data_IF_728140421566
#
_entry.id   IF_728140421566
#
_cell.length_a   1.000
_cell.length_b   1.000
_cell.length_c   1.000
_cell.angle_alpha   90.00
_cell.angle_beta   90.00
_cell.angle_gamma   90.00
#
_symmetry.space_group_name_H-M   'P 1'
#
loop_
_entity.id
_entity.type
_entity.pdbx_description
1 polymer ?
#
# COMPACT_ATOMS: atom_id res chain seq x y z
N UNK A 1 14.61 56.63 5.94
CA UNK A 1 14.31 56.85 4.93
C UNK A 1 13.33 56.35 4.38
N UNK A 2 12.16 57.09 4.45
CA UNK A 2 11.46 58.09 3.56
C UNK A 2 11.72 57.60 1.83
N UNK A 3 10.60 56.86 1.45
CA UNK A 3 8.70 57.56 1.38
C UNK A 3 7.77 56.50 0.60
N UNK A 4 7.13 56.72 0.03
CA UNK A 4 5.82 55.76 -0.01
C UNK A 4 5.47 56.16 -1.33
N UNK A 5 4.02 55.33 -1.36
CA UNK A 5 3.05 55.43 -2.46
C UNK A 5 3.17 55.05 -3.53
N UNK A 6 2.24 54.14 -3.79
CA UNK A 6 1.40 53.75 -5.11
C UNK A 6 -0.01 53.20 -4.47
N UNK A 7 -0.99 54.15 -4.65
CA UNK A 7 -2.19 54.07 -4.54
C UNK A 7 -2.95 53.69 -5.81
N UNK A 8 -3.73 52.43 -6.04
CA UNK A 8 -3.86 52.07 -7.22
C UNK A 8 -5.81 51.66 -6.62
N UNK A 9 -6.75 52.59 -6.49
CA UNK A 9 -7.91 52.52 -6.57
C UNK A 9 -8.85 51.63 -7.42
N UNK A 10 -8.77 50.52 -7.49
CA UNK A 10 -9.57 49.59 -7.89
C UNK A 10 -11.25 49.47 -7.49
N UNK A 11 -11.19 49.97 -8.79
CA UNK A 11 -12.78 50.80 -8.83
C UNK A 11 -13.94 49.33 -8.83
N UNK A 12 -15.03 49.61 -7.55
CA UNK A 12 -15.99 48.36 -7.99
C UNK A 12 -16.85 48.59 -8.66
N UNK A 13 -17.22 48.08 -9.62
CA UNK A 13 -18.49 47.39 -10.67
C UNK A 13 -19.27 46.77 -9.72
N UNK A 14 -20.45 47.31 -8.99
CA UNK A 14 -21.50 46.21 -8.56
C UNK A 14 -22.31 46.71 -9.90
N UNK A 15 -22.50 45.03 -10.30
CA UNK A 15 -23.46 44.90 -11.43
C UNK A 15 -24.79 44.30 -10.71
N UNK A 16 -25.91 45.24 -10.68
CA UNK A 16 -26.72 44.76 -10.25
C UNK A 16 -27.95 43.81 -11.52
N UNK A 17 -28.01 42.84 -11.10
CA UNK A 17 -28.64 41.87 -11.48
C UNK A 17 -29.92 42.22 -11.36
N UNK A 18 -31.15 42.47 -11.87
CA UNK A 18 -32.69 42.55 -11.99
C UNK A 18 -32.98 41.05 -12.23
N UNK A 19 -32.83 40.06 -11.22
CA UNK A 19 -33.56 38.97 -10.80
C UNK A 19 -35.02 39.10 -11.57
N UNK A 20 -35.76 38.35 -12.52
CA UNK A 20 -37.25 37.85 -12.96
C UNK A 20 -37.35 37.26 -11.97
N UNK A 21 -38.63 37.51 -11.39
CA UNK A 21 -39.03 36.68 -10.42
C UNK A 21 -39.70 35.09 -11.01
N UNK A 22 -40.38 34.86 -12.56
CA UNK A 22 -40.68 34.34 -13.35
C UNK A 22 -39.96 32.90 -13.84
N UNK A 23 -38.50 33.48 -13.12
CA UNK A 23 -37.47 32.16 -14.45
C UNK A 23 -37.42 31.06 -13.44
N UNK A 24 -38.08 29.89 -14.21
CA UNK A 24 -37.42 28.69 -13.13
C UNK A 24 -36.36 28.35 -12.64
N UNK A 25 -35.70 28.04 -11.72
CA UNK A 25 -34.50 27.69 -11.28
C UNK A 25 -34.07 26.06 -12.35
N UNK A 26 -33.35 26.77 -13.13
CA UNK A 26 -32.34 26.11 -14.16
C UNK A 26 -31.41 24.99 -13.94
N UNK A 27 -30.67 25.53 -12.81
CA UNK A 27 -29.15 25.25 -12.15
C UNK A 27 -29.30 24.55 -10.51
N UNK A 28 -30.51 23.24 -10.54
CA UNK A 28 -30.04 22.42 -9.61
C UNK A 28 -29.12 21.42 -10.21
N UNK A 29 -28.01 21.29 -9.48
CA UNK A 29 -27.44 20.18 -10.37
C UNK A 29 -27.27 19.31 -10.05
N UNK A 30 -27.54 18.13 -10.83
CA UNK A 30 -27.68 16.83 -10.37
C UNK A 30 -27.23 16.40 -9.16
N UNK A 31 -27.90 15.38 -8.12
CA UNK A 31 -27.29 14.65 -7.47
C UNK A 31 -25.81 14.09 -8.00
N UNK A 32 -24.76 13.90 -7.31
CA UNK A 32 -23.48 13.60 -7.68
C UNK A 32 -23.76 12.07 -6.99
N UNK A 33 -24.23 11.22 -8.05
CA UNK A 33 -23.98 9.77 -8.08
C UNK A 33 -22.85 9.29 -7.34
N UNK A 34 -23.11 8.55 -5.87
CA UNK A 34 -22.04 8.23 -4.72
C UNK A 34 -20.52 7.89 -5.75
N UNK A 35 -19.57 7.82 -5.62
CA UNK A 35 -18.60 6.70 -6.57
C UNK A 35 -18.68 5.67 -5.84
N UNK A 36 -18.84 4.69 -6.74
CA UNK A 36 -18.41 3.13 -5.69
C UNK A 36 -17.20 3.21 -5.60
N UNK A 37 -16.74 3.26 -4.30
CA UNK A 37 -15.77 3.11 -3.83
C UNK A 37 -14.87 1.43 -4.15
N UNK A 38 -14.10 1.68 -5.08
CA UNK A 38 -13.70 0.19 -5.68
C UNK A 38 -12.53 -0.12 -4.59
N UNK A 39 -13.14 -1.34 -3.89
CA UNK A 39 -12.33 -2.20 -3.12
C UNK A 39 -11.17 -2.40 -3.27
N UNK A 40 -10.14 -2.06 -3.11
CA UNK A 40 -8.65 -2.40 -3.14
C UNK A 40 -8.71 -3.94 -3.36
N UNK A 41 -8.05 -4.70 -4.06
CA UNK A 41 -7.79 -6.09 -3.69
C UNK A 41 -7.01 -6.37 -2.56
N UNK A 42 -7.04 -7.64 -1.64
CA UNK A 42 -6.11 -8.07 -0.60
C UNK A 42 -4.82 -8.03 -0.92
N UNK A 43 -3.29 -7.74 -0.58
CA UNK A 43 -2.50 -7.75 -0.69
C UNK A 43 -1.79 -9.22 -0.65
N UNK A 44 -0.98 -9.24 -1.81
CA UNK A 44 -0.96 -10.91 -2.38
C UNK A 44 0.61 -11.65 -0.91
N UNK A 45 -0.16 -12.88 -0.51
CA UNK A 45 0.49 -13.50 0.52
C UNK A 45 2.15 -13.42 0.01
N UNK A 46 3.07 -12.72 1.15
CA UNK A 46 4.77 -13.09 0.61
C UNK A 46 5.24 -14.45 0.72
N UNK A 47 5.71 -14.98 -0.14
CA UNK A 47 6.18 -16.57 -0.11
C UNK A 47 7.53 -16.46 0.16
N UNK A 48 7.81 -17.22 1.36
CA UNK A 48 8.90 -17.88 2.60
C UNK A 48 9.78 -18.40 1.24
N UNK A 49 11.06 -17.93 1.02
CA UNK A 49 12.33 -18.33 0.36
C UNK A 49 12.95 -19.45 1.08
N UNK A 50 13.45 -18.75 2.27
CA UNK A 50 14.87 -18.89 3.27
C UNK A 50 14.80 -18.13 4.48
N UNK A 51 15.16 -19.33 5.67
CA UNK A 51 14.97 -18.81 7.15
C UNK A 51 16.25 -18.92 7.35
N UNK A 52 16.91 -17.92 7.95
CA UNK A 52 18.48 -17.68 8.35
C UNK A 52 18.35 -17.20 9.96
N UNK A 53 19.16 -18.40 10.74
CA UNK A 53 19.68 -18.13 12.00
C UNK A 53 21.12 -18.44 11.77
N UNK A 54 21.92 -17.64 12.68
CA UNK A 54 22.79 -17.74 13.15
C UNK A 54 23.36 -17.33 14.79
N UNK A 55 23.49 -17.57 15.28
CA UNK A 55 23.59 -17.51 16.92
C UNK A 55 22.20 -16.94 17.36
N UNK A 56 22.45 -15.47 17.96
CA UNK A 56 20.88 -14.60 17.95
C UNK A 56 20.40 -14.25 17.10
N UNK A 57 20.89 -14.14 15.61
CA UNK A 57 20.09 -13.42 14.17
C UNK A 57 19.39 -13.94 13.78
N UNK A 58 18.09 -13.64 13.77
CA UNK A 58 16.91 -14.69 13.21
C UNK A 58 16.24 -13.90 11.77
N UNK A 59 16.19 -14.06 11.07
CA UNK A 59 15.82 -13.86 9.59
C UNK A 59 14.72 -14.64 8.76
N UNK A 60 13.54 -13.99 8.34
CA UNK A 60 12.82 -14.83 7.26
C UNK A 60 13.48 -14.09 5.86
N UNK A 61 13.61 -14.55 5.13
CA UNK A 61 13.58 -14.55 3.51
C UNK A 61 12.64 -14.34 2.70
N UNK A 62 12.27 -13.34 2.12
CA UNK A 62 10.84 -13.64 0.73
C UNK A 62 11.26 -13.45 0.06
N UNK A 63 11.02 -14.19 -1.17
CA UNK A 63 10.43 -13.13 -2.36
C UNK A 63 10.06 -11.86 -3.02
N UNK A 64 10.98 -11.18 -3.55
CA UNK A 64 11.98 -11.87 -4.35
C UNK A 64 13.80 -11.02 -4.03
N UNK A 65 13.39 -10.90 -3.03
CA UNK A 65 14.66 -10.55 -2.15
C UNK A 65 14.34 -9.89 -0.38
N UNK A 66 13.95 -9.61 0.02
CA UNK A 66 13.04 -9.05 1.39
C UNK A 66 13.46 -9.73 2.48
N UNK A 67 14.26 -9.38 3.61
CA UNK A 67 14.56 -10.52 4.77
C UNK A 67 14.35 -8.96 5.88
N UNK A 68 13.03 -10.05 6.45
CA UNK A 68 12.50 -9.33 7.87
C UNK A 68 12.86 -10.32 9.02
N UNK A 69 12.48 -9.70 9.88
CA UNK A 69 12.79 -9.90 11.16
C UNK A 69 11.58 -10.01 12.39
N UNK A 70 11.46 -10.49 13.53
CA UNK A 70 10.50 -10.59 14.41
C UNK A 70 9.95 -9.17 14.66
N UNK A 71 8.67 -9.01 14.57
CA UNK A 71 8.18 -7.57 15.00
C UNK A 71 8.36 -6.84 13.28
N UNK A 72 8.75 -6.93 12.51
CA UNK A 72 8.57 -6.16 10.90
C UNK A 72 7.67 -6.91 10.53
N UNK A 73 7.76 -5.91 9.03
CA UNK A 73 6.51 -6.29 8.22
C UNK A 73 6.99 -6.28 7.17
N UNK A 74 5.78 -7.08 6.21
CA UNK A 74 6.19 -7.56 4.37
C UNK A 74 4.61 -7.44 4.16
N UNK A 75 4.40 -6.73 2.96
CA UNK A 75 3.00 -6.67 2.22
C UNK A 75 1.93 -6.49 3.27
N UNK A 76 1.85 -5.73 4.67
CA UNK A 76 0.96 -5.74 5.32
C UNK A 76 0.64 -6.64 6.56
N UNK A 77 1.92 -7.72 6.35
CA UNK A 77 1.51 -8.92 7.39
C UNK A 77 2.85 -8.45 8.23
N UNK A 78 2.58 -8.40 9.21
CA UNK A 78 3.60 -8.77 10.60
C UNK A 78 4.17 -10.11 10.84
N UNK A 79 5.54 -10.43 11.13
CA UNK A 79 6.64 -11.41 11.24
C UNK A 79 6.36 -11.79 12.81
N UNK A 80 5.21 -12.43 13.58
CA UNK A 80 5.12 -12.82 15.12
C UNK A 80 6.08 -13.57 15.33
N UNK A 81 6.51 -14.74 14.43
CA UNK A 81 6.98 -16.02 14.64
C UNK A 81 7.93 -16.52 14.30
N UNK A 82 9.31 -16.55 14.31
CA UNK A 82 9.95 -17.32 13.61
C UNK A 82 10.52 -18.81 14.13
N UNK A 83 10.88 -19.73 13.42
CA UNK A 83 11.32 -21.27 13.67
C UNK A 83 12.08 -21.68 12.62
N UNK A 84 13.15 -22.56 12.59
CA UNK A 84 13.93 -23.13 12.09
C UNK A 84 13.42 -23.77 10.12
N UNK A 85 11.74 -24.19 10.50
CA UNK A 85 11.13 -24.49 9.27
C UNK A 85 10.07 -23.55 8.61
N UNK A 86 9.74 -22.46 9.58
CA UNK A 86 8.39 -22.03 9.47
C UNK A 86 8.43 -20.83 9.88
N UNK A 87 7.44 -19.66 9.24
CA UNK A 87 7.32 -18.05 9.98
C UNK A 87 5.82 -18.04 10.14
N UNK A 88 5.48 -17.85 11.25
CA UNK A 88 4.19 -17.13 11.62
C UNK A 88 3.79 -15.96 11.63
N UNK A 89 3.06 -15.29 9.86
CA UNK A 89 2.45 -14.04 9.60
C UNK A 89 1.27 -13.72 10.30
N UNK A 90 1.09 -12.41 10.75
CA UNK A 90 -0.14 -11.74 11.49
C UNK A 90 -0.66 -10.32 10.41
N UNK A 91 -1.82 -10.31 9.71
CA UNK A 91 -2.60 -9.02 9.34
C UNK A 91 -4.11 -8.91 9.64
N UNK A 92 -3.81 -7.82 10.95
CA UNK A 92 -5.10 -7.84 11.68
C UNK A 92 -5.50 -9.03 12.12
N UNK A 93 -6.78 -9.50 12.74
CA UNK A 93 -7.22 -11.23 13.15
C UNK A 93 -6.51 -12.35 12.85
N UNK A 94 -6.15 -12.24 11.11
CA UNK A 94 -5.40 -13.36 10.41
C UNK A 94 -4.28 -13.29 10.67
N UNK A 95 -4.13 -14.93 11.19
CA UNK A 95 -2.70 -15.60 11.29
C UNK A 95 -2.38 -16.46 9.91
N UNK A 96 -1.27 -16.74 9.53
CA UNK A 96 -1.00 -17.72 8.96
C UNK A 96 0.60 -17.75 8.62
N UNK A 97 0.34 -19.07 8.84
CA UNK A 97 2.29 -19.96 8.98
C UNK A 97 2.77 -20.67 7.75
N UNK A 98 3.64 -19.91 7.26
CA UNK A 98 4.15 -20.53 5.69
C UNK A 98 5.52 -21.33 6.12
N UNK A 99 5.86 -22.33 5.36
CA UNK A 99 6.97 -22.96 5.25
C UNK A 99 7.73 -23.38 4.14
N UNK A 100 9.05 -23.55 4.17
CA UNK A 100 9.90 -23.32 3.01
C UNK A 100 9.17 -24.72 2.59
N UNK A 101 9.23 -23.78 1.40
CA UNK A 101 8.60 -25.04 0.21
C UNK A 101 9.60 -25.16 -0.40
N UNK A 102 10.45 -26.16 -0.25
CA UNK A 102 11.75 -26.36 -1.57
C UNK A 102 11.16 -27.00 -2.67
N UNK A 103 10.81 -26.26 -3.92
CA UNK A 103 10.07 -26.81 -5.01
C UNK A 103 11.46 -27.10 -5.82
N UNK A 104 12.73 -27.48 -5.56
CA UNK A 104 13.93 -28.19 -6.44
C UNK A 104 13.77 -29.60 -6.91
N UNK A 105 13.77 -29.74 -8.23
CA UNK A 105 14.14 -31.42 -8.38
C UNK A 105 15.20 -31.29 -8.48
N UNK A 106 15.69 -31.98 -7.51
CA UNK A 106 17.32 -32.37 -7.45
C UNK A 106 17.53 -33.75 -8.77
N UNK A 107 17.43 -32.87 -10.17
CA UNK A 107 17.94 -34.19 -10.84
C UNK A 107 19.36 -34.16 -10.72
N UNK A 108 20.17 -35.46 -10.34
CA UNK A 108 21.22 -36.09 -10.10
C UNK A 108 20.99 -36.60 -11.91
N UNK A 109 21.95 -36.10 -12.46
CA UNK A 109 22.29 -36.37 -13.90
C UNK A 109 23.05 -37.83 -13.30
N UNK A 110 23.45 -39.37 -13.63
CA UNK A 110 24.25 -40.33 -13.10
C UNK A 110 25.44 -39.51 -14.24
N UNK A 111 26.73 -39.56 -13.18
CA UNK A 111 27.66 -39.43 -14.23
C UNK A 111 27.73 -40.32 -15.06
N UNK A 112 27.99 -40.48 -16.22
CA UNK A 112 28.33 -41.50 -17.29
C UNK A 112 29.17 -41.88 -16.89
N UNK A 113 30.10 -43.46 -16.40
CA UNK A 113 30.98 -43.76 -16.37
C UNK A 113 31.74 -43.98 -18.17
N UNK A 114 32.84 -43.55 -18.59
CA UNK A 114 33.77 -43.84 -19.50
C UNK A 114 33.59 -45.66 -19.95
#
# INVERSE_FOLDING_TARGET
MFKPLLVISLTTLLSVALANPMQPDRAAPAPAQPATATRAAPPALPRLQSIIIIGDLRKAVFLPDQEIAVGEQINGYRLVELDSRSVTLQRGSITRTLTITTSGAFTLQPANEE
#
